data_IF_532456667604
#
_entry.id   IF_532456667604
#
_cell.length_a   1.000
_cell.length_b   1.000
_cell.length_c   1.000
_cell.angle_alpha   90.00
_cell.angle_beta   90.00
_cell.angle_gamma   90.00
#
_symmetry.space_group_name_H-M   'P 1'
#
loop_
_entity.id
_entity.type
_entity.pdbx_description
1 polymer ?
#
# COMPACT_ATOMS: atom_id res chain seq x y z
N UNK A 1 -7.61 26.56 4.30
CA UNK A 1 -7.19 25.19 5.28
C UNK A 1 -7.00 23.88 3.92
N UNK A 2 -5.80 23.47 3.80
CA UNK A 2 -5.95 22.60 2.89
C UNK A 2 -6.21 21.26 3.66
N UNK A 3 -7.06 20.19 2.21
CA UNK A 3 -6.80 19.08 2.88
C UNK A 3 -5.63 18.15 3.23
N UNK A 4 -4.48 18.09 2.98
CA UNK A 4 -3.98 17.22 3.59
C UNK A 4 -3.28 18.26 5.34
N UNK A 5 -3.90 18.84 5.45
CA UNK A 5 -3.73 19.29 6.87
C UNK A 5 -4.67 18.93 7.91
N UNK A 6 -6.16 18.22 7.08
CA UNK A 6 -6.84 17.68 8.39
C UNK A 6 -6.29 16.56 8.92
N UNK A 7 -6.43 16.63 10.13
CA UNK A 7 -5.79 15.31 11.13
C UNK A 7 -6.44 14.17 10.86
N UNK A 8 -7.61 13.89 9.82
CA UNK A 8 -8.16 12.44 9.35
C UNK A 8 -7.08 11.76 8.82
N UNK A 9 -6.78 12.45 7.24
CA UNK A 9 -5.77 11.44 6.38
C UNK A 9 -4.69 11.04 7.14
N UNK A 10 -3.45 12.07 7.96
CA UNK A 10 -2.47 11.05 8.64
C UNK A 10 -2.87 10.01 9.48
N UNK A 11 -4.42 10.33 10.22
CA UNK A 11 -4.47 9.14 11.09
C UNK A 11 -5.01 7.78 10.59
N UNK A 12 -5.78 8.16 9.28
CA UNK A 12 -6.24 7.21 8.28
C UNK A 12 -4.71 6.22 7.27
N UNK A 13 -4.08 7.07 7.49
CA UNK A 13 -2.61 6.78 7.32
C UNK A 13 -2.20 5.14 8.08
N UNK A 14 -2.16 6.02 9.01
CA UNK A 14 -1.71 5.28 10.09
C UNK A 14 -2.90 3.93 10.27
N UNK A 15 -3.99 3.90 10.30
CA UNK A 15 -4.61 2.60 10.64
C UNK A 15 -4.68 1.86 9.37
N UNK A 16 -4.64 1.99 8.30
CA UNK A 16 -4.15 1.61 6.74
C UNK A 16 -2.57 0.79 7.12
N UNK A 17 -1.96 1.82 7.35
CA UNK A 17 -0.54 0.97 7.26
C UNK A 17 0.05 -0.60 8.23
N UNK A 18 -1.10 0.17 9.69
CA UNK A 18 -1.39 -1.35 10.94
C UNK A 18 -1.81 -2.41 9.63
N UNK A 19 -3.17 -1.84 9.17
CA UNK A 19 -3.58 -3.30 8.35
C UNK A 19 -2.95 -3.90 7.82
N UNK A 20 -2.71 -3.06 6.64
CA UNK A 20 -1.41 -3.70 5.46
C UNK A 20 -0.42 -4.27 6.45
N UNK A 21 0.11 -4.05 7.29
CA UNK A 21 1.49 -4.68 7.89
C UNK A 21 1.17 -6.08 8.37
N UNK A 22 0.07 -6.44 9.35
CA UNK A 22 -0.76 -7.34 10.00
C UNK A 22 -1.19 -8.36 8.30
N UNK A 23 -1.77 -7.58 7.43
CA UNK A 23 -1.91 -8.98 6.24
C UNK A 23 -0.78 -9.31 5.81
N UNK A 24 0.33 -8.68 5.77
CA UNK A 24 1.59 -8.94 5.02
C UNK A 24 2.14 -9.95 5.79
N UNK A 25 2.08 -10.06 7.01
CA UNK A 25 2.09 -11.49 8.18
C UNK A 25 1.40 -12.64 8.15
N UNK A 26 0.51 -12.45 7.65
CA UNK A 26 -0.44 -13.46 7.67
C UNK A 26 -0.62 -13.71 6.54
N UNK A 27 -0.38 -13.23 5.45
CA UNK A 27 -0.27 -13.96 3.56
C UNK A 27 1.21 -14.27 3.31
N UNK A 28 2.58 -13.76 4.20
CA UNK A 28 3.72 -14.64 4.41
C UNK A 28 3.13 -16.23 5.23
N UNK A 29 2.38 -16.13 6.18
CA UNK A 29 2.00 -17.45 6.88
C UNK A 29 1.56 -18.29 5.87
N UNK A 30 0.76 -18.01 5.42
CA UNK A 30 0.32 -18.43 4.42
C UNK A 30 0.92 -19.27 2.91
N UNK A 31 1.79 -17.90 2.60
CA UNK A 31 2.79 -19.06 1.67
C UNK A 31 3.59 -20.17 2.37
N UNK A 32 3.89 -20.19 3.50
CA UNK A 32 4.34 -20.91 3.96
C UNK A 32 3.92 -22.48 4.21
N UNK A 33 2.59 -22.27 4.55
CA UNK A 33 1.66 -23.12 4.77
C UNK A 33 0.92 -24.16 4.29
N UNK A 34 0.67 -23.61 3.02
CA UNK A 34 -0.25 -23.94 2.33
C UNK A 34 -0.90 -22.88 1.18
N UNK A 35 -2.16 -23.34 0.13
CA UNK A 35 -2.41 -22.46 -0.81
C UNK A 35 -1.81 -22.51 -2.16
N UNK A 36 -1.62 -20.93 -2.52
CA UNK A 36 -0.89 -20.66 -3.62
C UNK A 36 0.19 -20.18 -3.46
N UNK A 37 0.83 -20.80 -3.31
CA UNK A 37 2.72 -19.82 -2.48
C UNK A 37 3.03 -18.51 -3.49
N UNK A 38 3.01 -18.74 -4.59
CA UNK A 38 3.04 -17.89 -5.40
C UNK A 38 2.54 -16.56 -5.28
N UNK A 39 1.39 -16.63 -5.48
CA UNK A 39 0.36 -15.11 -5.04
C UNK A 39 0.76 -14.87 -3.51
N UNK A 40 0.29 -15.68 -2.71
CA UNK A 40 0.39 -15.30 -1.55
C UNK A 40 1.88 -14.47 -1.12
N UNK A 41 2.73 -15.05 -1.72
CA UNK A 41 4.05 -14.48 -1.64
C UNK A 41 4.31 -13.06 -1.87
N UNK A 42 3.66 -13.19 -3.32
CA UNK A 42 3.75 -11.97 -4.00
C UNK A 42 3.12 -10.87 -3.31
N UNK A 43 1.78 -11.01 -2.70
CA UNK A 43 0.91 -10.27 -1.79
C UNK A 43 1.51 -10.32 -0.67
N UNK A 44 1.96 -10.72 0.09
CA UNK A 44 3.43 -10.71 0.99
C UNK A 44 4.04 -9.51 0.90
N UNK A 45 5.01 -9.60 0.04
CA UNK A 45 5.65 -9.44 -0.17
C UNK A 45 5.33 -7.29 -0.64
N UNK A 46 4.40 -7.71 -1.00
CA UNK A 46 4.21 -6.09 -1.49
C UNK A 46 3.44 -5.21 0.04
N UNK A 47 2.82 -6.05 0.96
CA UNK A 47 2.16 -5.69 1.73
C UNK A 47 3.17 -5.25 2.76
N UNK A 48 4.56 -6.16 3.15
CA UNK A 48 5.38 -6.15 4.08
C UNK A 48 6.32 -4.65 3.78
N UNK A 49 6.62 -4.30 2.54
CA UNK A 49 7.40 -3.58 1.81
C UNK A 49 6.18 -1.50 2.06
N UNK A 50 5.41 -1.92 1.94
CA UNK A 50 4.16 -0.70 1.74
C UNK A 50 3.64 -0.01 3.06
N UNK A 51 3.29 -1.03 4.02
CA UNK A 51 2.89 -0.82 5.33
C UNK A 51 3.89 0.00 5.78
N UNK A 52 5.17 -0.09 6.00
CA UNK A 52 6.67 0.36 7.02
C UNK A 52 6.69 1.66 5.61
N UNK A 53 6.25 2.37 4.81
CA UNK A 53 6.29 3.06 3.48
C UNK A 53 5.45 4.25 4.35
N UNK A 54 3.77 3.93 4.69
CA UNK A 54 3.22 4.07 5.13
C UNK A 54 3.06 4.87 5.97
N UNK A 55 3.40 4.18 7.29
CA UNK A 55 4.25 4.09 8.31
C UNK A 55 5.20 5.40 8.78
N UNK A 56 6.17 5.40 7.52
CA UNK A 56 6.96 6.36 7.34
C UNK A 56 6.52 8.06 7.32
N UNK A 57 5.50 7.60 6.15
CA UNK A 57 4.90 8.75 5.28
C UNK A 57 3.58 9.13 6.64
N UNK A 58 3.40 8.95 7.08
CA UNK A 58 2.69 9.17 8.64
C UNK A 58 3.58 10.13 9.49
N UNK A 59 4.91 9.58 10.09
CA UNK A 59 5.23 10.23 10.75
C UNK A 59 6.14 11.45 10.23
N UNK A 60 6.30 11.45 8.78
CA UNK A 60 6.95 12.45 8.42
C UNK A 60 5.86 13.49 7.78
N UNK A 61 4.57 13.32 8.06
CA UNK A 61 3.43 14.08 7.21
C UNK A 61 3.85 15.32 7.24
N UNK A 62 4.26 16.36 8.50
CA UNK A 62 4.68 17.97 8.29
C UNK A 62 5.77 18.21 7.27
N UNK A 63 6.38 16.76 7.18
CA UNK A 63 7.78 17.05 6.76
C UNK A 63 7.92 16.73 5.13
N UNK A 64 7.46 15.86 4.52
CA UNK A 64 6.88 15.38 3.39
C UNK A 64 5.41 16.41 2.38
N UNK A 65 5.97 17.13 1.37
CA UNK A 65 5.06 18.02 0.80
C UNK A 65 3.95 17.17 0.31
N UNK A 66 4.40 15.94 -0.25
CA UNK A 66 3.41 15.33 -1.30
C UNK A 66 2.75 14.28 -0.39
N UNK A 67 2.80 14.30 0.87
CA UNK A 67 2.42 13.39 1.93
C UNK A 67 0.85 12.27 1.88
N UNK A 68 -0.08 13.24 1.31
CA UNK A 68 -1.15 12.80 1.46
C UNK A 68 -1.68 12.07 -0.19
N UNK A 69 -0.83 12.64 -1.20
CA UNK A 69 -0.90 12.20 -2.83
C UNK A 69 -0.14 10.53 -2.81
N UNK A 70 1.23 10.69 -2.02
CA UNK A 70 1.61 9.32 -1.90
C UNK A 70 0.89 8.34 -1.04
N UNK A 71 0.48 9.16 0.27
CA UNK A 71 -0.06 7.56 1.07
C UNK A 71 -1.15 7.11 0.44
N UNK A 72 -2.36 7.92 -0.81
CA UNK A 72 -3.30 7.57 -1.16
C UNK A 72 -2.86 6.70 -2.12
N UNK A 73 -1.56 6.84 -3.44
CA UNK A 73 -0.93 6.07 -4.19
C UNK A 73 -0.68 4.64 -3.38
N UNK A 74 0.42 4.78 -2.54
CA UNK A 74 0.60 3.69 -1.89
C UNK A 74 -0.38 2.59 -1.26
N UNK A 75 -1.22 3.54 -0.59
CA UNK A 75 -2.48 2.72 0.08
C UNK A 75 -3.33 1.96 -0.75
N UNK A 76 -4.07 2.84 -1.53
CA UNK A 76 -5.21 2.24 -2.36
C UNK A 76 -4.27 0.82 -3.05
N UNK A 77 -2.98 1.65 -4.12
CA UNK A 77 -2.45 0.78 -5.16
C UNK A 77 -2.04 -0.84 -4.06
N UNK A 78 -1.63 -0.72 -3.15
CA UNK A 78 -1.83 -2.09 -2.08
C UNK A 78 -2.66 -3.06 -1.78
N UNK A 79 -3.44 -2.14 -1.61
CA UNK A 79 -4.58 -2.49 -0.81
C UNK A 79 -5.75 -3.43 -2.37
N UNK A 80 -5.41 -3.06 -3.73
CA UNK A 80 -5.85 -3.24 -4.62
C UNK A 80 -4.86 -4.72 -5.76
N UNK A 81 -4.06 -4.49 -5.02
CA UNK A 81 -2.97 -5.38 -5.35
C UNK A 81 -3.06 -6.63 -4.85
N UNK A 82 -3.18 -6.79 -3.50
CA UNK A 82 -2.67 -7.36 -2.29
C UNK A 82 -4.31 -7.90 -2.63
N UNK A 83 -5.30 -7.08 -3.06
CA UNK A 83 -6.49 -8.24 -2.87
C UNK A 83 -6.85 -8.54 -3.77
N UNK A 84 -6.65 -8.22 -5.19
CA UNK A 84 -6.42 -9.12 -6.03
C UNK A 84 -6.24 -10.07 -6.50
N UNK A 85 -4.26 -10.32 -5.80
CA UNK A 85 -3.86 -11.47 -5.71
C UNK A 85 -4.81 -12.58 -4.81
N UNK A 86 -5.33 -12.21 -3.72
CA UNK A 86 -5.39 -13.12 -2.83
C UNK A 86 -7.06 -13.56 -2.79
N UNK A 87 -7.99 -12.57 -4.69
CA UNK A 87 -9.34 -13.25 -4.62
C UNK A 87 -8.52 -14.30 -5.71
N UNK A 88 -7.88 -14.13 -6.35
CA UNK A 88 -7.35 -15.44 -7.21
C UNK A 88 -7.22 -16.46 -7.13
N UNK A 89 -6.72 -16.63 -5.59
CA UNK A 89 -6.72 -17.93 -4.60
C UNK A 89 -7.80 -18.57 -4.63
N UNK A 90 -8.54 -17.63 -4.41
CA UNK A 90 -10.19 -18.44 -3.79
C UNK A 90 -11.11 -18.68 -5.53
N UNK A 91 -11.04 -17.36 -6.10
CA UNK A 91 -11.98 -17.51 -7.23
C UNK A 91 -11.43 -17.74 -8.65
N UNK A 92 -10.08 -18.06 -8.83
CA UNK A 92 -9.39 -18.51 -9.92
C UNK A 92 -9.77 -17.11 -10.38
N UNK A 93 -9.90 -15.90 -10.65
CA UNK A 93 -9.55 -14.93 -11.50
C UNK A 93 -9.39 -13.43 -10.63
N UNK A 94 -8.84 -12.47 -10.88
CA UNK A 94 -8.79 -11.20 -10.47
C UNK A 94 -10.30 -10.55 -10.12
N UNK A 95 -10.11 -9.40 -9.50
CA UNK A 95 -11.04 -8.36 -9.33
C UNK A 95 -11.79 -8.01 -10.19
N UNK A 96 -10.74 -7.37 -11.29
CA UNK A 96 -11.41 -7.08 -12.84
C UNK A 96 -10.21 -6.91 -13.60
N UNK A 97 -10.16 -6.74 -14.61
CA UNK A 97 -9.26 -6.81 -15.87
C UNK A 97 -8.20 -5.84 -15.36
N UNK A 98 -6.96 -5.99 -15.52
CA UNK A 98 -5.90 -5.59 -15.06
C UNK A 98 -5.90 -4.78 -14.03
N UNK A 99 -6.54 -5.40 -13.05
CA UNK A 99 -6.96 -4.90 -10.96
C UNK A 99 -4.36 -4.92 -10.54
N UNK A 100 -4.33 -5.90 -10.75
CA UNK A 100 -3.07 -6.07 -10.22
C UNK A 100 -1.86 -5.36 -11.08
N UNK A 101 -2.00 -5.25 -12.07
CA UNK A 101 -1.32 -3.97 -12.57
C UNK A 101 -1.22 -2.97 -11.85
N UNK A 102 -2.61 -2.92 -12.17
CA UNK A 102 -3.11 -1.10 -11.63
C UNK A 102 -2.81 -0.58 -10.19
N UNK A 103 -3.02 -1.62 -9.71
CA UNK A 103 -2.50 -1.40 -8.31
C UNK A 103 -0.91 -1.25 -8.19
N UNK A 104 -0.11 -2.20 -8.73
CA UNK A 104 1.18 -2.06 -8.56
C UNK A 104 1.84 -0.73 -9.83
N UNK A 105 1.30 -0.13 -10.50
CA UNK A 105 1.29 1.22 -11.06
C UNK A 105 1.08 2.43 -10.24
N UNK A 106 0.33 2.23 -9.35
CA UNK A 106 -0.24 2.62 -8.66
C UNK A 106 0.83 2.84 -7.31
N UNK A 107 1.48 2.14 -6.79
CA UNK A 107 2.53 1.89 -5.78
C UNK A 107 3.88 2.57 -6.41
N UNK A 108 3.84 2.32 -7.71
CA UNK A 108 5.09 3.06 -8.05
C UNK A 108 4.82 4.30 -8.47
N UNK A 109 3.79 4.54 -8.44
CA UNK A 109 3.44 6.57 -9.08
C UNK A 109 3.93 7.11 -7.53
N UNK A 110 3.18 6.22 -6.17
CA UNK A 110 3.27 6.76 -4.69
C UNK A 110 4.95 6.63 -4.35
N UNK A 111 5.85 5.81 -4.54
CA UNK A 111 7.34 6.04 -4.30
C UNK A 111 7.46 7.29 -5.49
N UNK A 112 7.37 7.52 -6.22
CA UNK A 112 7.56 8.88 -7.25
C UNK A 112 7.35 9.84 -6.63
N UNK A 113 6.02 10.31 -6.00
CA UNK A 113 5.20 11.00 -5.58
C UNK A 113 6.45 11.48 -4.33
N UNK A 114 6.94 10.21 -3.28
CA UNK A 114 7.71 10.82 -2.20
C UNK A 114 9.02 11.35 -3.05
N UNK A 115 9.93 11.05 -3.96
CA UNK A 115 10.59 11.54 -4.69
C UNK A 115 10.67 12.66 -4.98
N UNK A 116 9.46 12.79 -5.39
CA UNK A 116 9.00 14.54 -5.80
C UNK A 116 8.84 15.49 -4.89
N UNK A 117 8.82 15.14 -3.70
CA UNK A 117 8.65 15.65 -2.65
C UNK A 117 9.67 15.91 -2.02
N UNK A 118 10.81 15.64 -2.07
CA UNK A 118 12.24 16.07 -2.10
C UNK A 118 12.73 17.38 -2.59
N UNK A 119 11.74 17.96 -3.72
CA UNK A 119 12.04 18.82 -4.45
C UNK A 119 11.55 20.16 -3.25
N UNK A 120 10.28 20.08 -2.69
CA UNK A 120 9.63 21.05 -2.28
C UNK A 120 10.06 21.33 -0.62
N UNK A 121 10.07 22.21 -0.49
CA UNK A 121 9.94 22.78 1.26
C UNK A 121 9.34 22.84 2.60
N UNK A 122 9.41 22.43 3.08
CA UNK A 122 8.20 22.60 4.30
C UNK A 122 8.68 23.34 5.22
#
# INVERSE_FOLDING_TARGET
>A
MSISSNPIFPRLTLFIAGLIGAAGVIFSAMAAHGGDTHLYSAAATACMAQAPALLGIYIGWEKIRTALVAALLIGIGCMLFAGDLIFRTRFGHGLFPMSAPTGGTLMILGWIAIAIGAFFRR
#
